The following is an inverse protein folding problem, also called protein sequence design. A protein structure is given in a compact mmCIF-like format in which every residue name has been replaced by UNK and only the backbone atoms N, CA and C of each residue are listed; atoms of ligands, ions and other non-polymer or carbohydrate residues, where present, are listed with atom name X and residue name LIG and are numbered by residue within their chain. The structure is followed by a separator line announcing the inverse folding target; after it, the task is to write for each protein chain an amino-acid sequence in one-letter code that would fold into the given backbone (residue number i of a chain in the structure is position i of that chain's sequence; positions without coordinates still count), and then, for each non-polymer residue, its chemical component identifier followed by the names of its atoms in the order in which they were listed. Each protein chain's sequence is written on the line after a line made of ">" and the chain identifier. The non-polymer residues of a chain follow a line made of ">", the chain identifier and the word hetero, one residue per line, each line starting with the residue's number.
data_IF_460236246901
#
_entry.id   IF_460236246901
#
_cell.length_a   1.000
_cell.length_b   1.000
_cell.length_c   1.000
_cell.angle_alpha   90.00
_cell.angle_beta   90.00
_cell.angle_gamma   90.00
#
_symmetry.space_group_name_H-M   'P 1'
#
loop_
_entity.id
_entity.type
_entity.pdbx_description
1 polymer ?
#
# COMPACT_ATOMS: atom_id res chain seq x y z
N UNK A 1 51.57 -36.44 -53.54
CA UNK A 1 51.60 -38.06 -52.50
C UNK A 1 51.05 -36.76 -51.21
N UNK A 2 49.22 -37.40 -50.80
CA UNK A 2 48.64 -37.74 -49.63
C UNK A 2 48.74 -37.22 -48.18
N UNK A 3 48.56 -36.91 -47.47
CA UNK A 3 47.00 -37.01 -47.18
C UNK A 3 46.53 -36.80 -45.33
N UNK A 4 45.45 -36.49 -45.01
CA UNK A 4 44.68 -35.97 -43.70
C UNK A 4 45.90 -35.89 -42.38
N UNK A 5 45.06 -34.46 -41.38
CA UNK A 5 43.90 -34.74 -40.65
C UNK A 5 43.29 -33.82 -40.19
N UNK A 6 42.63 -33.48 -40.39
CA UNK A 6 41.16 -33.70 -39.33
C UNK A 6 41.38 -33.07 -38.13
N UNK A 7 40.57 -31.98 -37.53
CA UNK A 7 40.52 -31.19 -36.53
C UNK A 7 39.15 -30.50 -36.58
N UNK A 8 37.80 -31.09 -35.73
CA UNK A 8 37.01 -30.54 -35.31
C UNK A 8 36.11 -29.55 -35.64
N UNK A 9 34.64 -30.09 -36.55
CA UNK A 9 33.51 -30.34 -35.91
C UNK A 9 33.09 -29.88 -34.54
N UNK A 10 32.89 -29.14 -34.13
CA UNK A 10 32.19 -28.43 -32.76
C UNK A 10 30.88 -27.61 -32.65
N UNK A 11 29.96 -27.37 -33.91
CA UNK A 11 29.16 -27.06 -34.13
C UNK A 11 28.14 -27.07 -32.88
N UNK A 12 28.47 -26.89 -31.84
CA UNK A 12 27.18 -26.58 -30.68
C UNK A 12 27.62 -25.13 -30.34
N UNK A 13 27.08 -24.09 -30.60
CA UNK A 13 27.08 -22.61 -30.54
C UNK A 13 25.69 -21.80 -30.43
N UNK A 14 24.89 -22.65 -29.97
CA UNK A 14 23.03 -22.37 -30.15
C UNK A 14 23.14 -21.78 -28.63
N UNK A 15 23.08 -20.20 -29.16
CA UNK A 15 22.21 -19.57 -27.96
C UNK A 15 22.76 -18.42 -27.55
N UNK A 16 23.08 -17.60 -28.20
CA UNK A 16 23.22 -16.11 -27.73
C UNK A 16 21.81 -15.89 -27.05
N UNK A 17 21.38 -16.49 -25.74
CA UNK A 17 20.19 -15.76 -25.53
C UNK A 17 20.51 -14.09 -24.58
N UNK A 18 20.33 -13.29 -25.53
CA UNK A 18 19.88 -12.10 -25.34
C UNK A 18 19.53 -12.16 -23.71
N UNK A 19 19.19 -12.01 -22.57
CA UNK A 19 18.84 -11.96 -21.31
C UNK A 19 17.97 -10.33 -21.67
N UNK A 20 16.57 -10.46 -21.73
CA UNK A 20 15.83 -9.24 -21.81
C UNK A 20 15.94 -8.90 -20.13
N UNK A 21 16.38 -7.19 -19.91
CA UNK A 21 16.06 -6.99 -18.55
C UNK A 21 17.53 -6.84 -17.29
N UNK A 22 18.51 -6.44 -18.44
CA UNK A 22 19.21 -5.81 -17.44
C UNK A 22 18.63 -4.44 -16.69
N UNK A 23 18.24 -4.64 -15.52
CA UNK A 23 17.57 -3.56 -15.13
C UNK A 23 18.59 -2.37 -15.16
N UNK A 24 18.59 -1.33 -16.36
CA UNK A 24 19.36 -0.02 -16.34
C UNK A 24 18.98 0.49 -15.29
N UNK A 25 20.11 1.18 -14.74
CA UNK A 25 20.01 1.49 -12.87
C UNK A 25 19.33 2.70 -13.37
N UNK A 26 17.94 2.55 -12.83
CA UNK A 26 17.33 3.67 -12.18
C UNK A 26 17.51 2.88 -10.62
N UNK A 27 18.17 3.94 -10.22
CA UNK A 27 18.97 3.87 -8.90
C UNK A 27 17.36 4.46 -8.48
N UNK A 28 15.84 4.96 -8.75
CA UNK A 28 15.18 5.44 -8.27
C UNK A 28 14.71 3.75 -7.35
N UNK A 29 15.18 4.31 -6.00
CA UNK A 29 14.67 2.95 -5.13
C UNK A 29 13.19 3.10 -5.10
N UNK A 30 12.88 2.29 -5.78
CA UNK A 30 11.01 2.10 -5.66
C UNK A 30 10.69 2.52 -3.75
N UNK A 31 10.11 3.55 -3.65
CA UNK A 31 9.67 3.89 -2.41
C UNK A 31 9.19 2.72 -1.47
N UNK A 32 9.74 2.03 -0.71
CA UNK A 32 9.30 0.55 -0.09
C UNK A 32 8.13 1.16 0.42
N UNK A 33 6.54 0.36 0.66
CA UNK A 33 5.31 0.85 1.12
C UNK A 33 5.55 0.54 2.13
N UNK A 34 5.58 2.16 2.73
CA UNK A 34 5.51 2.18 4.38
C UNK A 34 7.12 2.79 5.10
N UNK A 35 8.07 3.37 4.16
CA UNK A 35 9.15 3.83 4.65
C UNK A 35 8.39 4.93 4.88
N UNK A 36 9.13 6.24 5.37
CA UNK A 36 9.47 7.91 5.84
C UNK A 36 9.12 8.37 4.72
N UNK A 37 9.89 8.00 3.18
CA UNK A 37 9.79 8.32 1.95
C UNK A 37 7.95 8.52 1.80
N UNK A 38 7.72 7.02 1.80
CA UNK A 38 6.46 7.04 1.32
C UNK A 38 5.16 7.34 2.21
N UNK A 39 5.30 7.92 3.06
CA UNK A 39 4.45 8.38 4.43
C UNK A 39 4.54 10.02 3.63
N UNK A 40 5.73 10.65 3.03
CA UNK A 40 5.85 12.34 3.22
C UNK A 40 5.52 12.09 1.85
N UNK A 41 5.48 11.59 0.74
CA UNK A 41 4.97 11.59 -0.35
C UNK A 41 3.65 11.13 -0.53
N UNK A 42 2.40 10.45 0.07
CA UNK A 42 1.30 10.50 0.19
C UNK A 42 0.75 11.70 1.38
N UNK A 43 1.10 11.95 2.29
CA UNK A 43 0.86 13.23 3.41
C UNK A 43 0.86 14.34 2.14
N UNK A 44 2.14 14.80 1.35
CA UNK A 44 1.81 16.16 -0.01
C UNK A 44 1.01 15.91 -0.63
N UNK A 45 1.04 14.37 -1.48
CA UNK A 45 -0.27 14.22 -2.47
C UNK A 45 -1.75 14.41 -1.71
N UNK A 46 -1.97 13.29 -0.28
CA UNK A 46 -3.16 14.15 0.07
C UNK A 46 -3.56 15.69 0.70
N UNK A 47 -2.51 16.41 0.76
CA UNK A 47 -2.52 17.99 0.83
C UNK A 47 -2.84 18.92 -0.88
N UNK A 48 -3.03 18.14 -1.65
CA UNK A 48 -2.11 18.64 -3.66
C UNK A 48 -1.25 19.24 -3.53
N UNK A 49 -0.07 19.20 -2.71
CA UNK A 49 1.58 19.25 -2.83
C UNK A 49 2.05 18.80 -3.72
N UNK A 50 1.45 17.02 -3.94
CA UNK A 50 2.54 16.00 -4.57
C UNK A 50 3.16 16.49 -6.60
N UNK A 51 2.05 17.56 -7.13
CA UNK A 51 2.72 18.22 -8.27
C UNK A 51 3.53 19.29 -8.04
N UNK A 52 3.87 19.72 -6.83
CA UNK A 52 4.87 20.90 -6.61
C UNK A 52 6.03 20.38 -6.24
N UNK A 53 6.56 18.82 -5.73
CA UNK A 53 6.94 18.57 -5.33
C UNK A 53 7.80 17.05 -5.60
N UNK A 54 9.61 17.72 -6.07
CA UNK A 54 10.12 16.74 -6.62
C UNK A 54 10.80 15.19 -5.64
N UNK A 55 11.00 13.97 -6.27
CA UNK A 55 11.66 13.44 -5.21
C UNK A 55 13.16 13.97 -4.49
N UNK A 56 13.50 15.04 -4.76
CA UNK A 56 14.56 15.24 -4.16
C UNK A 56 14.01 15.94 -2.63
N UNK A 57 13.28 16.42 -2.75
CA UNK A 57 12.78 17.21 -1.59
C UNK A 57 11.51 16.33 -0.69
N UNK A 58 11.31 15.12 -1.23
CA UNK A 58 11.22 13.81 -0.33
C UNK A 58 12.23 13.17 0.68
N UNK A 59 13.05 13.07 -0.34
CA UNK A 59 14.30 12.75 0.44
C UNK A 59 15.05 13.49 1.88
N UNK A 60 14.93 14.69 1.31
CA UNK A 60 15.63 15.60 1.69
C UNK A 60 15.06 15.95 3.48
N UNK A 61 14.01 15.78 3.00
CA UNK A 61 12.78 16.42 4.17
C UNK A 61 12.53 15.07 4.93
N UNK A 62 12.95 13.61 4.43
CA UNK A 62 12.58 12.27 5.24
C UNK A 62 14.08 12.44 6.03
N UNK A 63 15.13 12.61 5.22
CA UNK A 63 16.09 13.02 6.29
C UNK A 63 16.47 14.01 7.50
N UNK A 64 16.02 14.95 7.27
CA UNK A 64 15.76 16.17 7.90
C UNK A 64 15.11 16.25 8.90
N UNK A 65 14.02 15.15 8.91
CA UNK A 65 13.25 14.48 10.10
C UNK A 65 13.88 13.76 10.79
N UNK A 66 14.62 13.19 10.43
CA UNK A 66 15.66 11.77 11.09
C UNK A 66 16.33 12.38 11.64
N UNK A 67 17.63 13.72 11.15
CA UNK A 67 18.52 14.23 11.89
C UNK A 67 17.47 15.17 12.95
N UNK A 68 16.69 15.87 12.61
CA UNK A 68 15.82 17.08 13.56
C UNK A 68 15.63 16.53 14.93
N UNK A 69 14.87 14.99 14.32
CA UNK A 69 14.45 13.82 15.77
C UNK A 69 15.12 12.91 16.29
N UNK A 70 16.68 12.95 15.73
CA UNK A 70 17.54 12.19 16.32
C UNK A 70 17.31 10.61 16.00
N UNK A 71 16.59 10.75 14.98
CA UNK A 71 16.42 8.83 15.31
C UNK A 71 16.49 8.08 13.76
N UNK A 72 17.44 7.10 13.92
CA UNK A 72 17.90 6.33 12.59
C UNK A 72 16.47 5.82 11.62
N UNK A 73 17.30 6.09 10.30
CA UNK A 73 16.60 5.48 9.38
C UNK A 73 15.53 3.91 9.50
N UNK A 74 15.78 3.37 10.37
CA UNK A 74 15.09 2.44 10.71
C UNK A 74 14.07 2.32 11.90
N UNK A 75 14.40 3.44 12.53
CA UNK A 75 13.25 3.31 13.45
C UNK A 75 12.20 5.10 12.69
N UNK A 76 12.38 5.79 11.91
CA UNK A 76 11.56 6.30 11.09
C UNK A 76 10.76 5.93 10.31
N UNK A 77 11.16 4.60 9.60
CA UNK A 77 10.61 3.69 8.59
C UNK A 77 9.32 3.12 9.95
N UNK A 78 9.76 2.52 10.62
CA UNK A 78 8.80 1.68 11.34
C UNK A 78 8.08 2.46 12.21
N UNK A 79 8.11 4.01 12.43
CA UNK A 79 7.09 4.77 12.50
C UNK A 79 6.52 5.35 11.89
N UNK A 80 6.84 5.38 10.64
CA UNK A 80 5.71 6.12 9.51
C UNK A 80 4.80 4.53 8.59
N UNK A 81 5.37 3.26 8.83
CA UNK A 81 4.77 2.38 8.62
C UNK A 81 3.62 2.18 9.74
N UNK A 82 3.63 2.35 11.54
CA UNK A 82 2.31 2.40 12.21
C UNK A 82 1.81 3.60 12.01
N UNK A 83 2.05 4.22 11.52
CA UNK A 83 1.06 5.94 11.07
C UNK A 83 0.19 5.47 10.07
N UNK A 84 0.75 5.11 9.12
CA UNK A 84 0.60 4.36 7.70
C UNK A 84 -1.20 3.16 8.41
N UNK A 85 -0.87 2.26 8.91
CA UNK A 85 -1.15 0.92 9.68
C UNK A 85 -2.53 1.60 10.31
N UNK A 86 -2.24 2.49 11.33
CA UNK A 86 -3.33 3.33 12.62
C UNK A 86 -4.40 3.84 11.90
N UNK A 87 -3.55 5.00 10.56
CA UNK A 87 -4.99 5.80 9.96
C UNK A 87 -5.93 4.69 8.99
N UNK A 88 -5.48 3.70 8.65
CA UNK A 88 -6.07 2.53 7.89
C UNK A 88 -6.93 2.06 8.56
N UNK A 89 -6.72 1.65 10.04
CA UNK A 89 -7.50 0.62 10.98
C UNK A 89 -8.28 2.17 11.46
N UNK A 90 -8.08 3.19 11.83
CA UNK A 90 -9.44 4.30 12.04
C UNK A 90 -10.02 4.59 10.93
N UNK A 91 -10.20 4.94 9.63
CA UNK A 91 -11.06 5.02 9.00
C UNK A 91 -11.85 3.66 8.15
N UNK A 92 -11.14 2.64 8.82
CA UNK A 92 -11.92 1.40 8.41
C UNK A 92 -12.90 1.07 9.98
N UNK A 93 -12.81 1.44 10.82
CA UNK A 93 -13.38 1.58 12.32
C UNK A 93 -14.61 2.92 11.62
N UNK A 94 -14.45 3.72 11.15
CA UNK A 94 -15.34 4.83 10.67
C UNK A 94 -16.50 4.24 9.69
N UNK A 95 -15.75 3.80 8.98
CA UNK A 95 -17.05 3.03 8.00
C UNK A 95 -17.81 2.24 8.73
N UNK A 96 -17.52 1.71 9.40
CA UNK A 96 -17.87 0.10 10.44
C UNK A 96 -19.29 1.03 10.69
N UNK A 97 -18.72 1.89 11.85
CA UNK A 97 -19.45 3.05 12.30
C UNK A 97 -21.01 3.47 11.69
N UNK A 98 -20.29 3.68 10.31
CA UNK A 98 -21.53 4.48 9.60
C UNK A 98 -22.14 3.53 9.13
N UNK A 99 -22.05 2.45 9.19
CA UNK A 99 -22.48 1.12 8.23
C UNK A 99 -23.53 0.33 9.17
N UNK A 100 -23.24 0.54 10.45
CA UNK A 100 -24.08 -0.46 11.46
C UNK A 100 -24.92 0.56 11.84
N UNK A 101 -24.84 1.93 12.24
CA UNK A 101 -25.68 2.96 12.24
C UNK A 101 -26.82 3.01 11.21
N UNK A 102 -26.52 2.96 9.73
CA UNK A 102 -27.35 3.13 8.75
C UNK A 102 -28.17 1.00 9.27
N UNK A 103 -27.93 0.20 9.16
CA UNK A 103 -28.88 -0.86 9.48
C UNK A 103 -29.52 -1.25 10.56
N UNK A 104 -28.65 -0.37 11.83
CA UNK A 104 -29.83 -0.43 13.13
C UNK A 104 -31.10 1.34 12.73
N UNK A 105 -30.84 2.19 12.38
CA UNK A 105 -31.61 2.81 11.63
C UNK A 105 -32.93 2.16 10.62
N UNK A 106 -32.40 1.44 9.94
CA UNK A 106 -33.56 0.60 9.00
C UNK A 106 -33.84 -0.40 9.71
N UNK A 107 -33.39 -0.93 10.81
CA UNK A 107 -34.29 -1.91 11.48
C UNK A 107 -35.33 -1.26 12.36
N UNK A 108 -34.89 -0.23 12.98
CA UNK A 108 -35.99 0.60 13.36
C UNK A 108 -36.99 1.38 12.99
N UNK A 109 -37.15 1.73 11.96
CA UNK A 109 -38.32 1.95 11.01
C UNK A 109 -39.67 2.06 11.37
N UNK A 110 -40.63 3.49 11.98
CA UNK A 110 -41.83 3.16 12.84
C UNK A 110 -42.75 2.62 11.75
N UNK A 111 -42.70 2.19 10.43
CA UNK A 111 -43.32 1.42 9.95
C UNK A 111 -42.90 0.03 9.52
N UNK A 112 -42.16 -0.78 9.90
CA UNK A 112 -41.34 -1.89 9.05
C UNK A 112 -41.79 -2.53 11.03
N UNK A 113 -43.15 -3.15 11.10
CA UNK A 113 -43.03 -4.36 11.67
C UNK A 113 -42.76 -5.38 11.58
N UNK A 114 -41.56 -6.41 12.06
CA UNK A 114 -41.58 -7.70 11.45
C UNK A 114 -42.65 -8.37 12.05
N UNK A 115 -43.18 -9.32 11.34
CA UNK A 115 -44.20 -10.47 11.57
C UNK A 115 -44.78 -11.07 12.51
N UNK A 116 -43.75 -10.57 13.45
CA UNK A 116 -44.00 -12.09 15.12
C UNK A 116 -43.75 -11.75 16.25
N UNK A 117 -45.17 -10.59 16.68
CA UNK A 117 -46.02 -11.23 17.69
C UNK A 117 -47.50 -10.66 17.77
N UNK A 118 -47.83 -11.86 18.31
CA UNK A 118 -49.70 -11.54 18.32
C UNK A 118 -49.73 -10.51 19.44
N UNK A 119 -51.07 -9.41 19.47
CA UNK A 119 -50.85 -8.78 20.32
C UNK A 119 -51.57 -9.11 21.58
N UNK A 120 -51.34 -8.44 22.78
CA UNK A 120 -51.58 -8.87 24.28
C UNK A 120 -53.01 -8.79 24.24
N UNK A 121 -53.80 -9.64 24.22
CA UNK A 121 -55.11 -9.76 24.82
C UNK A 121 -55.58 -9.21 26.21
N UNK A 122 -55.96 -7.47 25.86
CA UNK A 122 -56.15 -6.91 27.33
C UNK A 122 -57.76 -7.77 27.50
N UNK A 123 -57.75 -8.04 28.82
CA UNK A 123 -59.19 -8.79 29.25
C UNK A 123 -59.71 -7.12 29.84
N UNK A 124 -60.99 -7.02 29.14
CA UNK A 124 -61.41 -5.98 29.84
C UNK A 124 -62.37 -6.44 31.39
N UNK A 125 -61.94 -5.68 32.24
CA UNK A 125 -63.06 -5.61 33.95
C UNK A 125 -64.21 -6.20 33.73
#
# INVERSE_FOLDING_TARGET
>A
MKIHEDVGDDSIGRGVVSLPGSPRGNNSSVPVVGSAESLVTRVLQEQGLGEYCDPEFVRNTSREMQEALEMTQEQMDRAAHQLMVKEKTIKQAQSQQAQVGDILARQYHPFHQPATMPPPVFKRL
#
